data_IF_641827166329
#
_entry.id   IF_641827166329
#
_cell.length_a   1.000
_cell.length_b   1.000
_cell.length_c   1.000
_cell.angle_alpha   90.00
_cell.angle_beta   90.00
_cell.angle_gamma   90.00
#
_symmetry.space_group_name_H-M   'P 1'
#
loop_
_entity.id
_entity.type
_entity.pdbx_description
1 polymer ?
#
# COMPACT_ATOMS: atom_id res chain seq x y z
N UNK A 1 -6.71 -13.74 16.78
CA UNK A 1 -6.94 -14.50 15.93
C UNK A 1 -5.78 -14.06 14.50
N UNK A 2 -4.82 -14.55 13.97
CA UNK A 2 -3.85 -14.56 12.56
C UNK A 2 -4.73 -14.59 11.51
N UNK A 3 -4.68 -13.31 10.54
CA UNK A 3 -5.11 -13.20 9.29
C UNK A 3 -3.96 -13.46 8.36
N UNK A 4 -4.40 -14.48 6.72
CA UNK A 4 -3.43 -14.71 5.80
C UNK A 4 -4.27 -14.50 4.32
N UNK A 5 -3.62 -13.83 3.83
CA UNK A 5 -4.34 -14.18 2.39
C UNK A 5 -4.17 -16.04 1.42
N UNK A 6 -5.17 -16.05 0.92
CA UNK A 6 -5.17 -17.38 0.07
C UNK A 6 -4.52 -17.35 -1.03
N UNK A 7 -3.93 -17.72 -1.60
CA UNK A 7 -3.41 -18.47 -2.41
C UNK A 7 -4.74 -18.62 -4.00
N UNK A 8 -5.17 -19.65 -3.52
CA UNK A 8 -6.42 -20.30 -4.36
C UNK A 8 -7.61 -21.21 -3.34
N UNK A 9 -8.05 -21.67 -3.42
CA UNK A 9 -9.72 -21.96 -3.05
C UNK A 9 -9.96 -23.60 -3.68
N UNK A 10 -9.95 -24.48 -3.17
CA UNK A 10 -10.04 -25.69 -3.24
C UNK A 10 -11.59 -26.12 -2.47
N UNK A 11 -12.37 -26.78 -3.10
CA UNK A 11 -13.79 -27.03 -2.24
C UNK A 11 -14.18 -26.28 -1.33
N UNK A 12 -13.88 -26.61 0.02
CA UNK A 12 -13.84 -25.80 1.25
C UNK A 12 -12.69 -25.64 1.94
N UNK A 13 -11.47 -25.81 1.14
CA UNK A 13 -10.19 -25.65 1.93
C UNK A 13 -9.54 -24.21 0.95
N UNK A 14 -8.58 -23.73 1.77
CA UNK A 14 -7.82 -22.14 1.31
C UNK A 14 -6.58 -23.42 1.33
N UNK A 15 -5.50 -23.32 -0.28
CA UNK A 15 -4.39 -22.79 -0.05
C UNK A 15 -3.91 -21.60 0.17
N UNK A 16 -2.81 -21.97 0.99
CA UNK A 16 -1.86 -20.71 1.93
C UNK A 16 -0.53 -20.63 1.18
N UNK A 17 0.18 -19.48 1.13
CA UNK A 17 1.26 -19.25 0.71
C UNK A 17 2.87 -20.38 1.65
N UNK A 18 3.86 -20.69 1.13
CA UNK A 18 4.48 -21.64 2.06
C UNK A 18 5.10 -20.66 3.09
N UNK A 19 5.22 -19.59 2.87
CA UNK A 19 5.88 -18.22 4.13
C UNK A 19 4.96 -18.02 5.37
N UNK A 20 3.35 -18.70 4.79
CA UNK A 20 2.69 -17.77 5.74
C UNK A 20 2.42 -19.74 6.67
N UNK A 21 2.12 -21.38 5.84
CA UNK A 21 2.54 -21.71 6.16
C UNK A 21 3.70 -22.21 7.50
N UNK A 22 5.25 -21.85 7.10
CA UNK A 22 6.67 -21.44 8.32
C UNK A 22 5.83 -20.86 9.16
N UNK A 23 4.66 -20.01 9.15
CA UNK A 23 4.63 -18.69 9.86
C UNK A 23 3.74 -19.03 11.14
N UNK A 24 2.68 -19.70 10.47
CA UNK A 24 1.92 -20.99 11.55
C UNK A 24 2.66 -21.87 12.16
N UNK A 25 3.59 -22.63 11.76
CA UNK A 25 3.98 -23.73 12.23
C UNK A 25 5.05 -23.36 13.14
N UNK A 26 5.95 -22.61 12.80
CA UNK A 26 7.42 -21.90 13.46
C UNK A 26 7.01 -20.63 13.90
N UNK A 27 7.01 -19.88 14.04
CA UNK A 27 6.73 -18.71 14.28
C UNK A 27 5.36 -18.73 15.41
N UNK A 28 4.07 -18.97 14.99
CA UNK A 28 3.21 -18.78 15.82
C UNK A 28 2.79 -20.06 16.54
N UNK A 29 3.27 -21.30 15.74
CA UNK A 29 3.27 -22.30 16.78
C UNK A 29 1.77 -22.93 17.42
N UNK A 30 0.80 -22.75 16.05
CA UNK A 30 -0.08 -22.88 16.08
C UNK A 30 -0.70 -24.69 16.07
N UNK A 31 -1.71 -25.03 16.43
CA UNK A 31 -1.67 -26.35 16.34
C UNK A 31 -3.31 -27.06 15.72
N UNK A 32 -3.42 -28.27 15.74
CA UNK A 32 -5.14 -28.41 15.15
C UNK A 32 -5.86 -28.44 16.02
N UNK A 33 -6.98 -27.89 15.23
CA UNK A 33 -8.34 -26.94 15.88
C UNK A 33 -7.96 -26.08 16.33
N UNK A 34 -6.75 -24.99 16.28
CA UNK A 34 -6.77 -23.33 16.05
C UNK A 34 -7.52 -22.84 14.72
N UNK A 35 -8.64 -21.65 14.64
CA UNK A 35 -8.64 -20.59 13.96
C UNK A 35 -7.70 -19.90 13.64
N UNK A 36 -8.10 -19.53 12.25
CA UNK A 36 -7.21 -18.13 11.49
C UNK A 36 -8.38 -17.32 10.86
N UNK A 37 -8.07 -16.12 10.44
CA UNK A 37 -8.57 -15.89 9.14
C UNK A 37 -8.10 -16.09 7.90
N UNK A 38 -8.88 -16.00 6.79
CA UNK A 38 -8.63 -16.29 5.58
C UNK A 38 -9.39 -15.04 4.83
N UNK A 39 -8.47 -14.05 3.98
CA UNK A 39 -8.68 -13.75 2.72
C UNK A 39 -8.56 -14.55 1.65
N UNK A 40 -9.84 -14.58 0.92
CA UNK A 40 -9.62 -15.00 -0.85
C UNK A 40 -11.00 -13.86 -1.30
N UNK A 41 -10.84 -12.99 -2.70
CA UNK A 41 -11.29 -12.11 -3.31
C UNK A 41 -12.28 -11.59 -2.28
N UNK A 42 -11.39 -10.85 -1.87
CA UNK A 42 -11.80 -9.59 -0.99
C UNK A 42 -12.88 -10.22 0.21
N UNK A 43 -13.10 -11.31 0.52
CA UNK A 43 -13.71 -11.95 1.47
C UNK A 43 -13.42 -12.72 2.55
N UNK A 44 -13.40 -12.30 4.06
CA UNK A 44 -12.73 -12.93 5.15
C UNK A 44 -13.43 -14.27 5.73
N UNK A 45 -12.79 -15.63 6.05
CA UNK A 45 -13.31 -16.62 6.17
C UNK A 45 -12.27 -17.00 7.86
N UNK A 46 -13.48 -17.54 8.39
CA UNK A 46 -13.01 -18.34 9.73
C UNK A 46 -12.75 -19.77 9.04
N UNK A 47 -11.20 -20.39 9.17
CA UNK A 47 -10.95 -21.27 8.78
C UNK A 47 -10.35 -21.91 10.14
N UNK A 48 -10.44 -23.34 10.24
CA UNK A 48 -9.74 -24.00 11.40
C UNK A 48 -8.69 -25.01 10.32
N UNK A 49 -7.53 -24.87 11.36
CA UNK A 49 -6.23 -25.55 11.10
C UNK A 49 -5.97 -27.26 11.73
N UNK A 50 -5.77 -27.90 10.60
CA UNK A 50 -6.01 -29.35 10.29
C UNK A 50 -4.78 -29.64 9.96
N UNK A 51 -3.85 -30.87 10.26
CA UNK A 51 -2.58 -31.79 10.15
C UNK A 51 -1.70 -30.69 9.79
N UNK A 52 -1.43 -29.73 11.03
CA UNK A 52 -0.50 -28.77 11.32
C UNK A 52 0.95 -29.03 11.25
N UNK A 53 0.99 -30.92 11.68
CA UNK A 53 2.39 -31.40 11.86
C UNK A 53 3.13 -32.07 10.21
N UNK A 54 2.26 -32.21 9.57
CA UNK A 54 1.95 -32.67 8.49
C UNK A 54 1.87 -31.57 7.08
N UNK A 55 0.83 -32.27 6.16
CA UNK A 55 0.16 -31.44 5.33
C UNK A 55 -0.75 -30.81 5.71
N UNK A 56 -0.65 -29.18 6.22
CA UNK A 56 -1.65 -28.32 6.53
C UNK A 56 -2.91 -27.73 5.96
N UNK A 57 -4.08 -28.61 6.32
CA UNK A 57 -5.33 -28.26 5.67
C UNK A 57 -6.35 -26.85 6.65
N UNK A 58 -6.43 -25.72 6.00
CA UNK A 58 -7.53 -24.77 5.77
C UNK A 58 -8.58 -25.05 5.92
N UNK A 59 -9.43 -25.57 6.60
CA UNK A 59 -10.57 -25.69 6.18
C UNK A 59 -11.64 -24.71 6.67
N UNK A 60 -12.89 -23.92 5.68
CA UNK A 60 -13.24 -23.26 6.21
C UNK A 60 -14.54 -23.49 7.00
N UNK A 61 -14.47 -22.90 7.95
CA UNK A 61 -15.92 -22.82 9.53
C UNK A 61 -16.78 -21.97 9.14
N UNK A 62 -16.62 -20.70 8.34
CA UNK A 62 -17.54 -19.84 8.41
C UNK A 62 -17.05 -18.89 7.24
N UNK A 63 -18.11 -18.16 6.87
CA UNK A 63 -17.55 -16.88 5.85
C UNK A 63 -18.32 -15.26 6.72
N UNK A 64 -17.55 -14.63 6.47
CA UNK A 64 -17.67 -13.23 7.38
C UNK A 64 -17.84 -12.15 6.44
N UNK A 65 -18.56 -11.73 6.39
CA UNK A 65 -18.92 -10.29 5.09
C UNK A 65 -18.08 -9.51 5.82
N UNK A 66 -16.85 -9.11 5.67
CA UNK A 66 -16.51 -7.43 5.62
C UNK A 66 -16.00 -6.90 4.25
N UNK A 67 -16.35 -6.38 3.80
CA UNK A 67 -15.62 -5.15 2.52
C UNK A 67 -15.44 -4.05 3.50
N UNK A 68 -14.25 -4.17 2.90
CA UNK A 68 -13.06 -2.70 3.43
C UNK A 68 -13.79 -1.87 2.44
N UNK A 69 -14.48 -1.06 2.96
CA UNK A 69 -15.22 0.40 2.26
C UNK A 69 -14.27 1.44 2.56
N UNK A 70 -13.01 1.36 2.33
CA UNK A 70 -12.22 2.52 2.10
C UNK A 70 -12.35 3.42 0.75
N UNK A 71 -13.09 4.18 0.62
CA UNK A 71 -13.31 5.38 0.00
C UNK A 71 -13.01 6.78 0.52
N UNK A 72 -12.27 7.48 -0.60
CA UNK A 72 -11.97 7.21 -1.88
C UNK A 72 -10.81 6.11 -2.01
N UNK A 73 -10.12 6.06 -2.92
CA UNK A 73 -9.44 5.05 -3.04
C UNK A 73 -8.33 6.00 -3.52
N UNK A 74 -7.42 5.72 -2.91
CA UNK A 74 -5.70 6.47 -2.94
C UNK A 74 -4.56 5.72 -3.37
N UNK A 75 -4.42 6.44 -4.50
CA UNK A 75 -2.89 6.28 -4.96
C UNK A 75 -2.10 7.17 -4.83
N UNK A 76 -1.09 6.21 -4.67
CA UNK A 76 0.57 7.60 -4.08
C UNK A 76 1.52 7.27 -4.81
N UNK A 77 1.91 8.19 -5.54
CA UNK A 77 3.09 8.23 -6.05
C UNK A 77 4.12 8.14 -5.08
N UNK A 78 5.27 7.35 -4.79
CA UNK A 78 6.17 7.38 -3.65
C UNK A 78 7.73 7.77 -4.46
N UNK A 79 8.47 8.35 -4.38
CA UNK A 79 10.03 8.49 -4.78
C UNK A 79 10.41 6.92 -3.80
N UNK A 80 11.51 6.82 -5.05
CA UNK A 80 11.81 5.80 -4.21
C UNK A 80 13.59 6.21 -3.20
N UNK A 81 12.94 5.56 -2.27
CA UNK A 81 13.69 5.70 -0.93
C UNK A 81 14.13 5.12 -0.20
N UNK A 82 15.23 5.27 0.72
CA UNK A 82 16.40 3.99 1.25
C UNK A 82 15.35 3.18 1.68
N UNK A 83 16.19 1.78 2.00
CA UNK A 83 14.86 0.76 2.41
C UNK A 83 14.45 0.93 3.82
N UNK A 84 14.46 1.39 5.22
CA UNK A 84 14.19 1.81 6.13
C UNK A 84 12.94 2.86 6.39
N UNK A 85 13.09 3.85 4.88
CA UNK A 85 12.05 4.92 5.14
C UNK A 85 10.91 4.38 3.85
N UNK A 86 11.86 3.36 2.82
CA UNK A 86 10.65 3.03 2.27
C UNK A 86 9.53 1.66 2.75
N UNK A 87 10.03 1.16 3.65
CA UNK A 87 9.72 0.16 4.27
C UNK A 87 8.39 0.80 5.25
N UNK A 88 8.99 1.91 6.16
CA UNK A 88 8.23 2.63 6.66
C UNK A 88 6.44 2.95 6.32
N UNK A 89 6.92 3.70 5.01
CA UNK A 89 5.89 4.44 3.80
C UNK A 89 5.10 2.98 3.38
N UNK A 90 5.39 2.15 3.07
CA UNK A 90 4.78 0.99 2.33
C UNK A 90 4.14 0.59 3.50
N UNK A 91 4.33 0.23 4.77
CA UNK A 91 3.56 -0.46 5.68
C UNK A 91 2.49 0.39 6.30
N UNK A 92 2.65 2.00 6.92
CA UNK A 92 2.13 2.95 7.37
C UNK A 92 0.90 3.08 5.93
N UNK A 93 1.38 3.71 5.00
CA UNK A 93 0.26 3.35 3.69
C UNK A 93 -0.87 2.45 3.59
N UNK A 94 -0.45 1.56 3.78
CA UNK A 94 -0.88 0.04 4.03
C UNK A 94 -2.36 -0.07 5.03
N UNK A 95 -1.61 0.20 6.25
CA UNK A 95 -2.14 0.41 7.37
C UNK A 95 -3.63 1.33 7.63
N UNK A 96 -3.01 2.56 6.58
CA UNK A 96 -4.23 3.54 6.62
C UNK A 96 -4.80 3.50 5.13
N UNK A 97 -4.95 2.41 4.65
CA UNK A 97 -6.01 2.44 3.53
C UNK A 97 -5.59 2.36 1.57
N UNK A 98 -4.36 2.65 1.71
CA UNK A 98 -3.71 2.92 0.34
C UNK A 98 -4.13 1.74 -0.56
N UNK A 99 -5.03 1.97 -2.21
CA UNK A 99 -5.08 1.38 -2.69
C UNK A 99 -3.88 0.96 -3.66
N UNK A 100 -3.23 1.57 -3.87
CA UNK A 100 -1.76 1.90 -4.97
C UNK A 100 -1.02 2.45 -4.19
N UNK A 101 0.26 1.73 -4.97
CA UNK A 101 1.35 2.80 -4.69
C UNK A 101 2.28 2.59 -5.82
N UNK A 102 3.08 3.54 -6.14
CA UNK A 102 3.45 3.74 -7.63
C UNK A 102 4.80 4.33 -7.19
N UNK A 103 5.62 3.20 -7.46
CA UNK A 103 7.16 4.18 -6.66
C UNK A 103 7.33 5.13 -8.12
N UNK A 104 8.18 6.13 -7.87
CA UNK A 104 8.77 7.37 -9.06
C UNK A 104 10.53 7.59 -8.91
N UNK A 105 10.65 8.06 -9.93
CA UNK A 105 12.05 8.42 -9.85
C UNK A 105 11.63 9.98 -10.16
N UNK A 106 12.50 10.58 -9.33
CA UNK A 106 12.44 12.30 -9.35
C UNK A 106 14.13 12.48 -9.90
N UNK A 107 14.56 13.59 -10.26
CA UNK A 107 15.64 14.55 -10.19
C UNK A 107 16.53 14.35 -8.98
N UNK A 108 16.00 14.41 -7.80
CA UNK A 108 16.37 14.04 -6.20
C UNK A 108 16.36 12.97 -6.19
N UNK A 109 15.90 12.09 -6.34
CA UNK A 109 16.00 10.49 -6.01
C UNK A 109 17.99 10.33 -5.65
N UNK A 110 17.70 9.74 -4.65
CA UNK A 110 19.53 9.45 -4.48
C UNK A 110 19.64 8.32 -4.78
N UNK A 111 19.07 7.48 -4.90
CA UNK A 111 19.26 5.89 -5.34
C UNK A 111 18.90 5.72 -6.97
N UNK A 112 20.15 4.89 -7.32
CA UNK A 112 20.36 4.58 -8.18
C UNK A 112 19.61 3.13 -8.31
N UNK A 113 18.62 3.10 -9.65
CA UNK A 113 17.84 2.04 -9.85
C UNK A 113 18.71 1.19 -10.99
N UNK A 114 18.84 0.04 -11.24
CA UNK A 114 19.08 -0.83 -11.79
C UNK A 114 18.28 -1.94 -12.27
N UNK A 115 17.70 -2.33 -12.87
CA UNK A 115 16.50 -2.78 -13.71
C UNK A 115 16.84 -4.36 -13.15
N UNK A 116 17.66 -4.81 -12.80
CA UNK A 116 18.23 -6.06 -12.86
C UNK A 116 17.51 -6.74 -11.19
N UNK A 117 17.64 -5.52 -9.98
CA UNK A 117 17.17 -5.78 -9.23
C UNK A 117 15.64 -5.09 -8.73
N UNK A 118 15.27 -4.19 -9.76
CA UNK A 118 13.48 -3.86 -9.18
C UNK A 118 12.76 -4.71 -8.88
N UNK A 119 12.79 -5.63 -9.57
CA UNK A 119 11.48 -7.11 -9.54
C UNK A 119 11.72 -7.54 -8.18
N UNK A 120 12.88 -7.84 -7.58
CA UNK A 120 13.28 -8.03 -5.94
C UNK A 120 12.96 -7.14 -4.89
N UNK A 121 12.87 -6.11 -5.37
CA UNK A 121 12.45 -4.75 -4.90
C UNK A 121 10.71 -4.73 -4.45
N UNK A 122 10.34 -4.76 -5.89
CA UNK A 122 8.81 -4.83 -5.91
C UNK A 122 8.11 -6.20 -5.10
N UNK A 123 8.86 -7.41 -5.29
CA UNK A 123 8.68 -8.37 -4.43
C UNK A 123 9.04 -8.08 -3.00
N UNK A 124 10.05 -7.77 -2.62
CA UNK A 124 9.94 -7.44 -1.23
C UNK A 124 8.76 -6.24 -0.88
N UNK A 125 8.50 -5.51 -1.61
CA UNK A 125 7.76 -4.56 -0.92
C UNK A 125 6.35 -4.96 -1.11
N UNK A 126 5.60 -5.72 -2.01
CA UNK A 126 4.33 -6.61 -1.83
C UNK A 126 4.63 -6.97 -0.95
N UNK A 127 5.32 -8.03 -0.65
CA UNK A 127 5.28 -8.55 0.96
C UNK A 127 5.57 -7.49 2.39
N UNK A 128 5.92 -6.50 2.13
CA UNK A 128 5.26 -5.74 3.13
C UNK A 128 4.26 -5.18 3.39
N UNK A 129 3.52 -4.31 2.24
CA UNK A 129 2.33 -4.70 2.09
C UNK A 129 0.99 -5.66 2.82
N UNK A 130 1.59 -6.73 2.02
CA UNK A 130 1.02 -8.07 2.83
C UNK A 130 0.77 -8.28 4.17
N UNK A 131 2.15 -7.88 4.30
CA UNK A 131 2.27 -7.97 6.05
C UNK A 131 1.59 -7.31 7.05
N UNK A 132 1.66 -5.83 6.64
CA UNK A 132 0.54 -5.08 6.84
C UNK A 132 -0.58 -4.90 6.70
N UNK A 133 -0.96 -5.47 5.84
CA UNK A 133 -2.53 -5.77 5.59
C UNK A 133 -3.16 -6.76 6.30
N UNK A 134 -2.45 -7.88 6.90
CA UNK A 134 -2.63 -8.79 7.72
C UNK A 134 -2.69 -8.50 9.03
N UNK A 135 -1.66 -7.69 9.40
CA UNK A 135 -2.21 -6.99 10.92
C UNK A 135 -2.81 -5.70 10.89
N UNK A 136 -3.22 -5.32 9.93
CA UNK A 136 -4.38 -4.17 9.94
C UNK A 136 -5.14 -4.68 9.83
N UNK A 137 -5.93 -5.81 9.21
CA UNK A 137 -7.28 -6.80 8.85
C UNK A 137 -7.64 -6.25 7.61
N UNK A 138 -7.16 -6.09 6.79
CA UNK A 138 -7.56 -5.62 6.01
C UNK A 138 -7.96 -6.63 4.71
N UNK A 139 -9.18 -6.78 3.79
CA UNK A 139 -9.27 -7.50 2.85
C UNK A 139 -8.63 -7.47 1.64
N UNK A 140 -8.03 -6.46 1.55
CA UNK A 140 -7.11 -6.31 0.35
C UNK A 140 -5.83 -6.33 0.30
N UNK A 141 -4.80 -6.04 0.13
CA UNK A 141 -3.75 -5.39 -0.09
C UNK A 141 -3.00 -4.85 -1.28
N UNK A 142 -2.68 -3.69 -1.16
CA UNK A 142 -2.45 -2.38 -1.64
C UNK A 142 -1.60 -3.34 -2.90
N UNK A 143 -2.06 -2.97 -4.42
CA UNK A 143 -1.27 -2.91 -5.41
C UNK A 143 0.07 -2.38 -5.56
N UNK A 144 1.45 -2.85 -5.74
CA UNK A 144 2.61 -1.81 -5.96
C UNK A 144 2.86 -2.17 -6.99
N UNK A 145 2.89 -0.83 -8.33
CA UNK A 145 3.31 -0.74 -9.91
C UNK A 145 4.61 -0.75 -9.81
N UNK A 146 4.97 -0.88 -11.38
CA UNK A 146 6.27 -0.95 -11.79
C UNK A 146 6.98 0.54 -11.67
N UNK A 147 8.32 0.80 -11.46
CA UNK A 147 8.79 2.48 -11.31
C UNK A 147 8.77 3.07 -12.63
N UNK A 148 8.56 4.58 -12.52
CA UNK A 148 7.70 5.16 -13.47
C UNK A 148 8.85 6.40 -13.12
N UNK A 149 9.05 6.86 -14.47
CA UNK A 149 9.87 8.16 -14.03
C UNK A 149 8.43 9.66 -13.57
N UNK A 150 8.76 10.23 -13.04
CA UNK A 150 7.90 11.49 -12.48
C UNK A 150 7.13 12.14 -13.66
N UNK A 151 7.78 12.16 -14.91
CA UNK A 151 7.77 12.86 -15.98
C UNK A 151 6.28 11.69 -17.32
N UNK A 152 6.15 10.56 -16.64
CA UNK A 152 5.46 9.72 -17.36
C UNK A 152 4.09 9.96 -16.63
N UNK A 153 3.78 10.56 -14.97
CA UNK A 153 2.86 10.69 -14.78
C UNK A 153 1.75 11.23 -15.05
N UNK A 154 0.81 10.30 -15.52
CA UNK A 154 -1.00 11.45 -15.91
C UNK A 154 -1.44 11.71 -14.29
N UNK A 155 -2.67 12.12 -14.63
CA UNK A 155 -3.33 12.86 -13.54
C UNK A 155 -5.06 12.14 -14.09
N UNK A 156 -4.87 10.56 -13.01
CA UNK A 156 -6.03 9.67 -13.99
C UNK A 156 -7.12 9.64 -12.85
N UNK A 157 -6.90 9.71 -11.27
CA UNK A 157 -7.72 10.22 -10.63
C UNK A 157 -8.51 11.42 -10.68
N UNK A 158 -9.99 11.09 -9.58
CA UNK A 158 -10.77 12.20 -9.38
C UNK A 158 -10.50 13.46 -9.47
N UNK A 159 -9.14 13.36 -8.51
CA UNK A 159 -8.49 14.66 -7.49
C UNK A 159 -6.73 14.29 -7.60
N UNK A 160 -6.19 14.78 -8.13
CA UNK A 160 -4.83 15.00 -8.47
C UNK A 160 -3.66 15.97 -7.27
N UNK A 161 -2.91 15.37 -6.76
CA UNK A 161 -2.33 16.39 -5.87
C UNK A 161 -1.08 16.25 -5.57
N UNK A 162 0.10 16.95 -6.20
CA UNK A 162 1.18 16.86 -5.53
C UNK A 162 1.83 17.91 -4.53
N UNK A 163 2.43 16.92 -3.68
CA UNK A 163 2.60 17.61 -2.26
C UNK A 163 3.91 18.31 -2.47
N UNK A 164 3.93 20.14 -2.42
CA UNK A 164 5.17 21.02 -2.12
C UNK A 164 5.14 21.81 -1.10
N UNK A 165 6.44 21.65 -1.27
CA UNK A 165 7.40 22.13 -0.42
C UNK A 165 7.43 24.20 0.01
N UNK A 166 7.17 24.47 -1.16
CA UNK A 166 7.81 25.74 -1.84
C UNK A 166 6.20 26.79 -1.84
N UNK A 167 5.05 25.90 -2.59
CA UNK A 167 3.52 26.79 -2.57
C UNK A 167 2.73 26.52 -1.24
N UNK A 168 1.88 28.19 -0.90
CA UNK A 168 1.08 28.08 0.09
C UNK A 168 0.07 28.62 0.31
N UNK A 169 -0.85 28.15 -1.05
CA UNK A 169 -1.97 29.07 -1.32
C UNK A 169 -2.95 28.23 -1.02
N UNK A 170 -3.01 26.68 -1.16
CA UNK A 170 -3.46 26.10 -1.62
C UNK A 170 -3.51 24.41 -0.53
N UNK A 171 -4.16 24.68 0.95
CA UNK A 171 -3.83 23.57 1.83
C UNK A 171 -4.79 22.48 1.72
N UNK A 172 -4.44 21.11 2.07
CA UNK A 172 -4.68 19.94 1.18
C UNK A 172 -5.99 19.33 2.03
N UNK A 173 -6.20 20.00 3.21
CA UNK A 173 -6.96 19.72 3.83
C UNK A 173 -8.20 20.48 3.52
N UNK A 174 -8.28 21.81 2.86
CA UNK A 174 -9.10 22.53 2.02
C UNK A 174 -10.17 21.81 1.23
N UNK A 175 -8.68 21.67 -0.27
CA UNK A 175 -9.13 20.46 -1.92
C UNK A 175 -9.80 19.47 -0.97
N UNK A 176 -9.38 18.20 0.20
CA UNK A 176 -9.87 17.34 0.49
C UNK A 176 -11.55 17.28 0.85
N UNK A 177 -11.78 18.39 1.86
CA UNK A 177 -13.31 19.09 1.70
C UNK A 177 -14.50 19.47 0.98
N UNK A 178 -13.40 20.32 0.03
CA UNK A 178 -14.93 20.63 -1.42
C UNK A 178 -14.55 19.10 -2.52
N UNK A 179 -14.01 18.44 -2.06
CA UNK A 179 -14.14 17.02 -3.32
C UNK A 179 -14.23 15.80 -2.35
N UNK A 180 -14.73 16.16 -1.16
CA UNK A 180 -15.20 14.93 -0.19
C UNK A 180 -16.31 13.51 -1.03
N UNK A 181 -16.46 13.63 -1.80
CA UNK A 181 -17.55 12.72 -2.74
C UNK A 181 -16.29 12.24 -4.13
N UNK A 182 -15.32 12.35 -3.88
CA UNK A 182 -14.62 12.20 -4.97
C UNK A 182 -14.03 10.33 -4.67
N UNK A 183 -14.08 9.34 -4.98
CA UNK A 183 -14.09 7.95 -6.05
C UNK A 183 -12.73 7.63 -5.62
N UNK A 184 -11.61 8.45 -6.21
CA UNK A 184 -9.97 8.34 -6.46
C UNK A 184 -9.32 9.70 -5.64
N UNK A 185 -8.12 9.34 -5.88
CA UNK A 185 -7.58 10.32 -5.39
C UNK A 185 -5.78 9.92 -5.53
N UNK A 186 -5.33 10.49 -6.21
CA UNK A 186 -4.02 10.38 -6.98
C UNK A 186 -3.03 11.50 -5.96
N UNK A 187 -1.63 10.95 -5.26
CA UNK A 187 -0.86 12.24 -4.55
C UNK A 187 0.56 11.41 -4.83
N UNK A 188 0.97 12.78 -5.51
CA UNK A 188 2.77 12.91 -5.73
C UNK A 188 3.55 13.35 -4.26
N UNK A 189 4.30 12.53 -3.94
CA UNK A 189 5.12 13.08 -2.72
C UNK A 189 6.53 13.17 -3.25
N UNK A 190 6.83 13.94 -3.16
CA UNK A 190 8.37 14.61 -3.23
C UNK A 190 9.80 13.70 -2.39
N UNK A 191 11.01 13.13 -2.64
CA UNK A 191 11.93 12.79 -1.87
C UNK A 191 12.15 13.80 -0.48
N UNK A 192 13.42 13.27 0.17
CA UNK A 192 13.99 14.00 0.46
C UNK A 192 14.75 15.78 0.32
N UNK A 193 15.06 15.95 -0.51
CA UNK A 193 15.03 16.96 -1.07
C UNK A 193 13.75 17.76 -1.64
N UNK A 194 12.91 17.67 -1.94
CA UNK A 194 11.50 17.79 -2.41
C UNK A 194 11.58 17.36 -3.96
N UNK A 195 10.46 18.08 -4.52
CA UNK A 195 10.56 18.23 -6.54
C UNK A 195 11.18 19.09 -6.51
N UNK A 196 11.66 19.22 -8.12
CA UNK A 196 12.00 20.72 -8.70
C UNK A 196 11.36 21.09 -9.09
N UNK A 197 11.28 22.74 -9.29
CA UNK A 197 10.16 23.35 -9.62
C UNK A 197 9.45 22.94 -11.04
N UNK A 198 10.60 22.38 -11.99
CA UNK A 198 10.20 22.03 -13.00
C UNK A 198 9.01 20.40 -13.44
N UNK A 199 9.78 19.53 -12.23
CA UNK A 199 8.87 18.18 -11.68
C UNK A 199 7.33 18.78 -11.73
N UNK A 200 7.33 19.69 -10.40
CA UNK A 200 5.75 20.23 -10.02
C UNK A 200 5.26 21.22 -11.14
N UNK A 201 5.66 21.75 -11.83
CA UNK A 201 5.29 22.81 -13.10
C UNK A 201 4.62 21.31 -14.34
N UNK A 202 5.15 20.51 -14.68
CA UNK A 202 4.89 19.82 -15.61
C UNK A 202 4.00 18.84 -14.92
N UNK A 203 3.69 18.37 -13.59
CA UNK A 203 2.68 17.43 -12.75
C UNK A 203 1.62 18.51 -13.12
N UNK A 204 2.02 19.91 -12.35
CA UNK A 204 0.49 21.29 -12.72
C UNK A 204 0.55 21.19 -14.52
N UNK A 205 0.38 20.92 -15.47
CA UNK A 205 0.71 20.89 -16.70
C UNK A 205 -0.47 19.79 -17.01
N UNK A 206 0.42 18.63 -16.13
CA UNK A 206 -0.77 17.00 -16.48
C UNK A 206 -1.81 16.97 -15.45
N UNK A 207 -2.06 18.05 -14.79
CA UNK A 207 -3.80 18.30 -14.26
C UNK A 207 -3.34 17.81 -12.71
N UNK A 208 -2.46 18.16 -12.23
CA UNK A 208 -2.44 17.60 -10.67
C UNK A 208 -2.21 19.09 -10.14
N UNK A 209 -2.70 19.52 -8.68
CA UNK A 209 -2.96 20.65 -7.77
C UNK A 209 -2.30 20.44 -7.14
N UNK A 210 -1.16 21.72 -6.58
CA UNK A 210 -0.33 22.39 -6.00
C UNK A 210 -0.70 21.96 -4.55
N UNK A 211 -0.27 21.63 -3.26
CA UNK A 211 -1.23 21.79 -2.18
C UNK A 211 -0.25 21.91 -1.11
N UNK A 212 -0.18 22.48 -0.25
CA UNK A 212 0.52 22.60 0.98
C UNK A 212 -0.34 21.43 2.65
N UNK A 213 1.20 21.23 3.13
CA UNK A 213 0.57 20.53 4.39
C UNK A 213 0.81 21.95 5.88
N UNK A 214 0.26 23.28 5.47
CA UNK A 214 0.54 24.12 6.43
C UNK A 214 1.90 24.51 6.74
N UNK A 215 2.55 25.65 7.51
CA UNK A 215 3.80 25.82 8.04
C UNK A 215 4.76 24.67 7.99
N UNK A 216 4.82 23.92 8.27
CA UNK A 216 5.86 22.95 8.48
C UNK A 216 6.17 22.13 7.54
N UNK A 217 7.81 21.79 6.92
CA UNK A 217 7.80 20.83 6.27
C UNK A 217 7.91 19.43 6.87
N UNK A 218 7.11 18.80 5.86
CA UNK A 218 6.83 17.03 6.95
C UNK A 218 7.90 16.45 5.83
N UNK A 219 8.79 15.57 7.17
CA UNK A 219 9.47 14.49 5.83
C UNK A 219 8.69 13.84 5.67
N UNK A 220 9.27 13.09 4.35
CA UNK A 220 8.77 12.26 3.25
C UNK A 220 7.93 11.25 3.92
N UNK A 221 8.21 10.58 5.04
CA UNK A 221 7.55 9.19 5.41
C UNK A 221 6.62 9.72 6.59
N UNK A 222 6.10 10.84 6.92
CA UNK A 222 4.98 11.43 7.30
C UNK A 222 4.15 11.76 6.83
N UNK A 223 4.39 12.02 5.07
CA UNK A 223 3.16 12.79 4.33
C UNK A 223 2.46 11.40 4.16
N UNK A 224 2.24 10.52 4.48
CA UNK A 224 1.18 9.69 3.88
C UNK A 224 0.40 9.49 5.28
N UNK A 225 1.19 9.47 6.28
CA UNK A 225 0.64 9.27 7.77
C UNK A 225 -1.18 11.03 7.55
N UNK A 226 -0.42 11.78 7.15
CA UNK A 226 -1.22 13.16 6.84
C UNK A 226 -2.06 12.83 5.94
N UNK A 227 -2.30 12.14 4.96
CA UNK A 227 -3.45 12.12 3.62
C UNK A 227 -4.37 11.09 3.91
#
# INVERSE_FOLDING_TARGET
MQRYFARSKCNNEFILNEDDIYHIKKVMRMQNGDNIYVVYNETTYICELQNVSHNITVSIVKEEMKKDDFMPLVTLYVPVLKEQKMDFVLQKATELGVAEIVPIITERTLIKINDDNMDKKITRWTRICKEASEQSHRTTIPKIEKVVKISDIEAISNVNIVCSTSYKEKNVKYLLQTNKDCDTIGVVMGPEGGLTEKEEEALVKNGFERVTFGNRILRVETVPLFI
#
